data_IF_983892608570
#
_entry.id   IF_983892608570
#
_cell.length_a   1.000
_cell.length_b   1.000
_cell.length_c   1.000
_cell.angle_alpha   90.00
_cell.angle_beta   90.00
_cell.angle_gamma   90.00
#
_symmetry.space_group_name_H-M   'P 1'
#
loop_
_entity.id
_entity.type
_entity.pdbx_description
1 polymer ?
#
# COMPACT_ATOMS: atom_id res chain seq x y z
N UNK A 1 -4.64 4.44 8.23
CA UNK A 1 -3.70 2.87 8.32
C UNK A 1 -3.62 2.12 7.53
N UNK A 2 -2.59 0.72 6.89
CA UNK A 2 -2.86 0.08 6.27
C UNK A 2 -1.47 -1.20 6.61
N UNK A 3 -2.64 -2.16 6.67
CA UNK A 3 -1.97 -3.65 6.91
C UNK A 3 -1.43 -4.25 5.53
N UNK A 4 -0.38 -4.91 6.00
CA UNK A 4 0.11 -5.66 4.63
C UNK A 4 0.42 -6.89 5.80
N UNK A 5 0.15 -8.43 4.60
CA UNK A 5 0.55 -9.69 5.55
C UNK A 5 0.84 -10.64 4.13
N UNK A 6 2.23 -11.48 4.97
CA UNK A 6 2.88 -12.48 3.74
C UNK A 6 2.48 -13.48 4.09
N UNK A 7 1.80 -14.59 3.26
CA UNK A 7 1.61 -15.70 3.34
C UNK A 7 2.19 -16.53 2.92
N UNK A 8 2.19 -17.91 3.29
CA UNK A 8 2.71 -18.81 2.70
C UNK A 8 1.70 -19.75 2.04
N UNK A 9 2.29 -20.73 1.04
CA UNK A 9 0.86 -21.25 0.30
C UNK A 9 1.18 -22.41 0.51
N UNK A 10 0.39 -23.50 0.53
CA UNK A 10 0.41 -25.32 1.21
C UNK A 10 1.35 -25.68 -0.67
N UNK A 11 0.56 -25.07 -1.74
CA UNK A 11 1.18 -26.00 -2.77
C UNK A 11 1.86 -24.53 -3.80
N UNK A 12 2.91 -24.82 -4.56
CA UNK A 12 3.36 -23.87 -5.52
C UNK A 12 2.93 -23.14 -6.77
N UNK A 13 2.98 -22.14 -6.76
CA UNK A 13 2.19 -21.46 -7.83
C UNK A 13 2.67 -21.97 -9.13
N UNK A 14 2.16 -22.45 -10.31
CA UNK A 14 2.40 -23.28 -11.66
C UNK A 14 2.53 -22.07 -12.19
N UNK A 15 3.54 -22.16 -13.10
CA UNK A 15 4.11 -21.06 -13.98
C UNK A 15 3.87 -19.38 -13.44
N UNK A 16 4.75 -19.26 -12.28
CA UNK A 16 5.02 -17.64 -11.80
C UNK A 16 5.21 -16.88 -12.84
N UNK A 17 6.23 -17.43 -13.35
CA UNK A 17 6.62 -16.03 -15.10
C UNK A 17 5.41 -15.91 -15.58
N UNK A 18 4.23 -16.67 -15.83
CA UNK A 18 2.83 -15.89 -16.48
C UNK A 18 1.94 -15.64 -15.86
N UNK A 19 2.50 -14.95 -13.95
CA UNK A 19 1.57 -14.15 -13.31
C UNK A 19 2.22 -12.71 -13.50
N UNK A 20 1.59 -11.67 -13.75
CA UNK A 20 1.84 -10.01 -13.41
C UNK A 20 2.42 -9.98 -12.17
N UNK A 21 3.90 -8.98 -12.14
CA UNK A 21 4.31 -8.14 -11.09
C UNK A 21 3.41 -8.33 -9.94
N UNK A 22 2.29 -7.95 -10.16
CA UNK A 22 1.30 -7.46 -9.16
C UNK A 22 -0.09 -7.49 -9.62
N UNK A 23 -0.84 -8.28 -9.16
CA UNK A 23 -2.52 -8.44 -9.31
C UNK A 23 -3.18 -8.12 -7.85
N UNK A 24 -4.50 -7.00 -8.69
CA UNK A 24 -5.09 -6.62 -8.19
C UNK A 24 -6.54 -6.91 -8.23
N UNK A 25 -7.02 -7.56 -6.95
CA UNK A 25 -8.71 -7.81 -6.98
C UNK A 25 -9.02 -7.62 -6.11
N UNK A 26 -10.39 -7.30 -5.81
CA UNK A 26 -11.40 -6.41 -4.85
C UNK A 26 -10.31 -5.53 -4.03
N UNK A 27 -9.59 -4.41 -4.46
CA UNK A 27 -8.64 -3.77 -4.29
C UNK A 27 -7.42 -4.19 -3.31
N UNK A 28 -7.39 -5.29 -3.23
CA UNK A 28 -6.05 -5.86 -2.64
C UNK A 28 -5.36 -6.20 -3.43
N UNK A 29 -3.72 -5.99 -3.61
CA UNK A 29 -2.82 -6.10 -4.20
C UNK A 29 -2.16 -7.53 -3.58
N UNK A 30 -1.89 -8.53 -4.59
CA UNK A 30 -1.57 -9.78 -4.49
C UNK A 30 0.38 -9.99 -5.32
N UNK A 31 1.30 -9.97 -4.68
CA UNK A 31 2.43 -9.52 -4.96
C UNK A 31 3.21 -10.89 -4.77
N UNK A 32 3.45 -11.80 -6.14
CA UNK A 32 4.02 -13.06 -5.53
C UNK A 32 6.20 -12.77 -5.60
N UNK A 33 6.22 -13.26 -4.62
CA UNK A 33 7.72 -13.33 -3.85
C UNK A 33 8.23 -14.46 -3.90
N UNK A 34 7.80 -15.52 -4.56
CA UNK A 34 7.94 -17.10 -4.80
C UNK A 34 7.05 -17.74 -5.06
N UNK A 35 7.30 -19.27 -5.65
CA UNK A 35 6.38 -19.82 -5.75
C UNK A 35 5.28 -20.62 -4.92
N UNK A 36 5.98 -20.27 -3.71
CA UNK A 36 5.07 -20.43 -2.35
C UNK A 36 4.75 -19.60 -1.47
N UNK A 37 4.92 -17.60 -1.85
CA UNK A 37 4.65 -16.75 -0.85
C UNK A 37 4.45 -15.63 -2.05
N UNK A 38 3.12 -15.61 -1.44
CA UNK A 38 2.25 -14.03 -1.94
C UNK A 38 2.30 -12.75 -0.63
N UNK A 39 2.91 -11.74 -0.90
CA UNK A 39 2.13 -10.37 -0.16
C UNK A 39 1.26 -10.19 -0.52
N UNK A 40 0.03 -9.73 0.07
CA UNK A 40 -0.91 -9.04 0.52
C UNK A 40 -1.19 -7.69 1.07
N UNK A 41 -2.00 -6.76 0.09
CA UNK A 41 -2.43 -5.40 0.53
C UNK A 41 -3.16 -4.42 -0.12
N UNK A 42 -3.17 -3.18 0.30
CA UNK A 42 -3.19 -3.85 1.86
C UNK A 42 -4.35 -2.82 2.28
N UNK A 43 -4.89 -3.08 3.64
CA UNK A 43 -6.33 -2.52 4.01
C UNK A 43 -6.33 -1.01 4.09
N UNK A 44 -6.86 -0.27 4.09
CA UNK A 44 -7.28 0.71 4.22
C UNK A 44 -8.34 1.28 5.60
N UNK A 45 -7.92 1.94 6.07
CA UNK A 45 -8.24 1.55 7.90
C UNK A 45 -8.49 2.79 8.27
N UNK A 46 -9.21 3.38 9.00
CA UNK A 46 -9.40 4.90 9.88
C UNK A 46 -8.58 4.80 10.78
N UNK A 47 -7.55 5.69 11.74
CA UNK A 47 -7.13 6.06 12.89
C UNK A 47 -5.81 4.72 12.87
N UNK A 48 -5.20 4.80 13.80
CA UNK A 48 -3.74 4.81 14.13
C UNK A 48 -3.10 3.09 14.49
N UNK A 49 -4.46 2.37 15.02
CA UNK A 49 -4.44 1.01 15.13
C UNK A 49 -4.97 0.09 14.28
N UNK A 50 -4.13 -1.05 13.94
CA UNK A 50 -4.50 -2.14 13.04
C UNK A 50 -5.70 -2.70 13.78
N UNK A 51 -6.72 -3.18 12.85
CA UNK A 51 -7.98 -3.72 13.42
C UNK A 51 -7.91 -5.50 12.34
N UNK A 52 -7.96 -6.16 13.91
CA UNK A 52 -8.04 -7.34 13.61
C UNK A 52 -9.33 -8.12 12.17
N UNK A 53 -9.86 -7.32 12.21
CA UNK A 53 -11.54 -7.40 11.47
C UNK A 53 -11.17 -7.22 10.10
N UNK A 54 -10.05 -5.91 9.89
CA UNK A 54 -10.01 -5.80 8.50
C UNK A 54 -9.05 -6.44 8.08
N UNK A 55 -8.05 -7.02 9.04
CA UNK A 55 -7.01 -8.06 8.39
C UNK A 55 -7.67 -9.12 7.82
N UNK A 56 -8.49 -9.81 8.80
CA UNK A 56 -9.24 -11.14 8.40
C UNK A 56 -10.01 -10.79 6.79
N UNK A 57 -10.40 -9.50 7.02
CA UNK A 57 -11.94 -9.17 5.20
C UNK A 57 -10.60 -9.32 4.31
N UNK A 58 -9.26 -8.55 4.05
CA UNK A 58 -8.47 -8.57 3.26
C UNK A 58 -8.09 -10.40 3.27
N UNK A 59 -7.45 -10.87 4.40
CA UNK A 59 -7.48 -12.18 4.23
C UNK A 59 -8.27 -13.18 3.66
N UNK A 60 -9.60 -12.85 3.64
CA UNK A 60 -10.43 -14.00 3.07
C UNK A 60 -11.06 -13.15 1.93
N UNK A 61 -10.58 -12.01 1.32
CA UNK A 61 -11.08 -11.72 0.32
C UNK A 61 -12.47 -11.49 -0.01
N UNK A 62 -12.61 -10.45 1.05
CA UNK A 62 -14.21 -10.41 0.97
C UNK A 62 -14.98 -11.50 1.34
N UNK A 63 -14.67 -12.80 1.88
CA UNK A 63 -15.34 -13.80 2.22
C UNK A 63 -15.17 -14.95 0.97
N UNK A 64 -14.35 -14.38 0.00
CA UNK A 64 -14.55 -14.89 -1.43
C UNK A 64 -13.59 -15.59 -2.08
N UNK A 65 -12.42 -15.52 -1.00
CA UNK A 65 -11.09 -16.49 -1.08
C UNK A 65 -11.45 -17.88 -1.42
N UNK A 66 -10.10 -18.00 -2.86
CA UNK A 66 -10.05 -19.33 -3.14
C UNK A 66 -9.39 -20.41 -2.00
N UNK A 67 -9.95 -21.29 -2.37
CA UNK A 67 -9.08 -22.29 -1.51
C UNK A 67 -7.36 -22.38 -1.61
N UNK A 68 -6.81 -22.11 -2.13
CA UNK A 68 -5.15 -22.08 -1.75
C UNK A 68 -5.04 -20.73 -1.18
N UNK A 69 -6.08 -19.42 -0.82
CA UNK A 69 -5.72 -18.74 0.01
C UNK A 69 -5.98 -19.15 1.16
N UNK A 70 -7.45 -20.05 1.53
CA UNK A 70 -8.02 -20.40 2.87
C UNK A 70 -7.52 -21.14 3.54
N UNK A 71 -6.19 -22.18 2.59
CA UNK A 71 -5.17 -22.88 3.25
C UNK A 71 -3.91 -22.54 3.63
N UNK A 72 -3.51 -21.45 3.44
CA UNK A 72 -2.26 -20.68 3.41
C UNK A 72 -2.25 -20.31 4.88
N UNK A 73 -1.09 -20.20 4.98
CA UNK A 73 -0.58 -19.21 6.29
C UNK A 73 -0.19 -18.23 6.70
N UNK A 74 -0.47 -17.64 7.68
CA UNK A 74 0.19 -16.15 7.50
C UNK A 74 1.28 -15.93 8.52
N UNK A 75 2.72 -16.14 7.78
CA UNK A 75 3.49 -16.38 8.13
C UNK A 75 4.62 -14.59 8.70
N UNK A 76 4.19 -13.82 8.23
CA UNK A 76 4.00 -12.56 8.71
C UNK A 76 3.37 -11.14 8.10
N UNK A 77 3.21 -10.29 9.17
CA UNK A 77 2.32 -9.08 8.95
C UNK A 77 2.98 -8.19 9.64
N UNK A 78 2.78 -6.67 8.86
CA UNK A 78 2.80 -5.59 9.65
C UNK A 78 2.18 -4.18 9.14
N UNK A 79 2.21 -2.99 9.46
CA UNK A 79 1.39 -2.13 9.22
C UNK A 79 2.23 -0.53 8.99
N UNK A 80 1.14 0.27 8.72
CA UNK A 80 1.89 1.29 8.46
C UNK A 80 0.87 2.46 8.26
N UNK A 81 1.37 3.56 9.05
CA UNK A 81 0.37 5.19 8.47
C UNK A 81 0.76 5.50 7.07
N UNK A 82 -0.52 5.85 6.79
CA UNK A 82 -0.11 7.00 5.34
C UNK A 82 -0.59 8.31 6.02
N UNK A 83 0.31 9.35 5.67
CA UNK A 83 0.24 10.94 6.10
C UNK A 83 -1.34 11.32 4.94
N UNK A 84 -2.33 11.96 5.30
CA UNK A 84 -3.30 12.28 4.81
C UNK A 84 -3.70 13.78 5.04
N UNK A 85 -3.53 14.86 4.01
CA UNK A 85 -4.21 16.31 4.69
C UNK A 85 -5.60 16.06 5.23
N UNK A 86 -5.78 16.70 6.82
CA UNK A 86 -6.96 16.62 7.04
C UNK A 86 -8.26 17.76 5.87
N UNK A 87 -7.47 18.88 6.07
CA UNK A 87 -8.95 20.08 5.11
C UNK A 87 -8.51 20.51 4.30
N UNK A 88 -7.26 19.36 3.54
CA UNK A 88 -6.79 20.30 2.12
C UNK A 88 -6.29 18.95 1.24
N UNK A 89 -6.37 19.39 -0.28
CA UNK A 89 -5.97 18.35 -1.12
C UNK A 89 -4.46 17.69 -0.89
N UNK A 90 -4.56 15.92 -0.96
CA UNK A 90 -3.45 15.43 -1.22
C UNK A 90 -2.68 15.31 -2.64
N UNK A 91 -1.54 15.27 -2.77
CA UNK A 91 -0.74 15.61 -1.73
C UNK A 91 -0.62 17.38 -1.31
N UNK A 92 -0.23 17.21 -0.22
CA UNK A 92 0.21 18.79 0.72
C UNK A 92 1.59 19.06 -0.35
N UNK A 93 1.40 20.28 -1.14
CA UNK A 93 2.79 21.08 -1.68
C UNK A 93 2.30 22.32 -0.97
N UNK A 94 3.33 23.20 -0.07
CA UNK A 94 2.78 24.06 0.37
C UNK A 94 4.69 24.86 0.84
N UNK A 95 4.54 26.61 0.58
CA UNK A 95 5.56 27.22 1.41
C UNK A 95 4.51 27.93 2.65
N UNK A 96 5.06 27.37 3.87
CA UNK A 96 4.84 27.48 4.90
C UNK A 96 5.10 29.01 5.13
N UNK A 97 6.12 29.58 5.32
CA UNK A 97 6.97 30.57 4.89
C UNK A 97 8.30 30.87 3.94
N UNK A 98 8.64 31.97 3.38
CA UNK A 98 9.65 32.51 3.07
C UNK A 98 11.15 30.95 3.06
N UNK A 99 11.06 30.48 2.06
CA UNK A 99 12.22 29.22 1.93
C UNK A 99 11.68 27.39 3.07
N UNK A 100 10.79 28.01 4.08
CA UNK A 100 10.05 26.87 4.50
C UNK A 100 9.25 26.31 3.64
N UNK A 101 9.40 24.88 2.78
CA UNK A 101 8.57 24.10 2.13
C UNK A 101 7.75 22.73 2.53
N UNK A 102 7.23 22.70 2.54
CA UNK A 102 6.73 21.26 3.07
C UNK A 102 5.33 20.27 1.97
N UNK A 103 6.42 19.00 1.51
CA UNK A 103 6.16 18.21 0.83
C UNK A 103 5.44 17.14 1.57
N UNK A 104 4.26 16.54 1.60
CA UNK A 104 3.76 15.36 2.55
C UNK A 104 2.11 14.93 1.85
N UNK A 105 1.75 14.10 2.55
CA UNK A 105 0.13 13.60 2.63
C UNK A 105 -0.26 12.86 1.62
N UNK A 106 1.03 12.46 0.90
CA UNK A 106 0.78 11.71 -0.79
C UNK A 106 -0.39 10.20 -0.05
N UNK A 107 -0.47 10.04 0.99
CA UNK A 107 -1.52 9.05 0.60
C UNK A 107 -1.11 7.65 0.42
N UNK A 108 -1.64 7.28 -0.63
CA UNK A 108 -1.34 6.04 -1.50
C UNK A 108 -0.38 6.37 -3.05
N UNK A 109 -0.33 7.23 -3.08
CA UNK A 109 0.03 7.91 -4.65
C UNK A 109 1.64 8.10 -4.39
N UNK A 110 2.48 8.30 -3.14
CA UNK A 110 3.83 8.41 -2.96
C UNK A 110 4.68 8.47 -3.94
N UNK A 111 4.59 7.48 -4.59
CA UNK A 111 5.81 6.99 -5.51
C UNK A 111 5.29 7.52 -6.88
N UNK A 112 4.09 7.47 -7.23
CA UNK A 112 3.30 8.06 -8.25
C UNK A 112 3.67 9.10 -8.73
N UNK A 113 3.53 10.33 -7.49
CA UNK A 113 3.52 11.55 -7.36
C UNK A 113 5.00 12.07 -7.37
N UNK A 114 6.00 11.46 -6.81
CA UNK A 114 7.03 12.10 -6.37
C UNK A 114 7.76 12.84 -7.38
N UNK A 115 8.07 12.26 -8.35
CA UNK A 115 8.49 13.30 -9.79
C UNK A 115 8.17 14.69 -9.68
N UNK A 116 6.73 14.50 -10.07
CA UNK A 116 6.56 16.16 -10.04
C UNK A 116 6.15 16.64 -8.96
N UNK A 117 5.96 16.20 -7.51
CA UNK A 117 6.27 16.69 -6.19
C UNK A 117 7.89 17.26 -6.09
N UNK A 118 8.95 16.38 -6.50
CA UNK A 118 10.27 17.08 -6.66
C UNK A 118 10.50 18.22 -7.94
N UNK A 119 9.83 18.18 -8.79
CA UNK A 119 10.00 19.61 -9.89
C UNK A 119 9.02 20.54 -9.26
N UNK A 120 8.17 20.64 -8.38
CA UNK A 120 7.41 21.63 -7.85
C UNK A 120 8.14 22.49 -6.95
N UNK A 121 9.05 21.59 -6.00
CA UNK A 121 10.15 22.29 -5.35
C UNK A 121 11.09 22.96 -5.27
N UNK A 122 11.86 22.02 -6.83
CA UNK A 122 12.82 22.79 -7.65
C UNK A 122 12.25 23.69 -7.89
N UNK A 123 11.27 24.02 -8.50
CA UNK A 123 10.98 25.53 -8.98
C UNK A 123 10.90 26.67 -7.58
N UNK A 124 10.17 26.53 -6.56
CA UNK A 124 9.67 27.12 -5.80
C UNK A 124 11.43 27.36 -5.18
N UNK A 125 12.46 26.47 -5.22
CA UNK A 125 13.61 27.06 -4.84
C UNK A 125 14.45 27.75 -5.44
N UNK A 126 14.11 27.88 -7.06
CA UNK A 126 14.78 28.27 -8.19
C UNK A 126 14.17 29.64 -8.66
N UNK A 127 13.19 29.99 -7.75
CA UNK A 127 11.93 31.39 -7.83
C UNK A 127 12.31 32.41 -7.09
N UNK A 128 13.22 31.69 -5.81
CA UNK A 128 13.64 32.86 -4.39
C UNK A 128 14.45 33.34 -4.83
#
# INVERSE_FOLDING_TARGET
LGQVIKIKLENKIENLNAWPAILNYQSINFIPLSPYQILMGATVEPGIEPSAAMQKTMFTINHTAPEWIKTSKIIHQWNGLRARPLNEPAPLLKELEHGLLINTGHYRNGILLAPSCAEWIGFKIDSQ
#
